data_IF_828174026909
#
_entry.id   IF_828174026909
#
_cell.length_a   1.000
_cell.length_b   1.000
_cell.length_c   1.000
_cell.angle_alpha   90.00
_cell.angle_beta   90.00
_cell.angle_gamma   90.00
#
_symmetry.space_group_name_H-M   'P 1'
#
loop_
_entity.id
_entity.type
_entity.pdbx_description
1 polymer ?
#
# COMPACT_ATOMS: atom_id res chain seq x y z
N UNK A 1 56.03 -1.28 34.71
CA UNK A 1 55.27 -1.96 32.99
C UNK A 1 53.93 -1.92 33.30
N UNK A 2 53.38 -0.78 32.44
CA UNK A 2 51.74 -0.37 32.57
C UNK A 2 50.89 -1.34 31.42
N UNK A 3 49.69 -2.00 31.72
CA UNK A 3 48.90 -2.03 31.25
C UNK A 3 48.10 -1.57 30.25
N UNK A 4 48.25 -1.69 29.40
CA UNK A 4 47.41 -0.54 27.91
C UNK A 4 45.95 -1.40 27.95
N UNK A 5 44.94 -1.10 28.45
CA UNK A 5 43.28 -1.35 27.69
C UNK A 5 42.62 -0.65 26.76
N UNK A 6 43.09 -1.48 25.25
CA UNK A 6 41.95 -1.21 24.44
C UNK A 6 40.60 -1.14 24.69
N UNK A 7 40.25 -0.44 24.35
CA UNK A 7 38.40 -0.23 24.34
C UNK A 7 37.80 -0.68 22.83
N UNK A 8 37.13 -1.70 22.84
CA UNK A 8 36.18 -2.41 21.94
C UNK A 8 35.26 -0.82 21.26
N UNK A 9 35.50 -1.01 19.41
CA UNK A 9 34.57 -0.11 18.98
C UNK A 9 33.43 -1.01 18.97
N UNK A 10 32.18 -0.44 19.77
CA UNK A 10 31.37 -0.81 19.47
C UNK A 10 30.46 -0.17 17.88
N UNK A 11 30.24 -0.96 17.10
CA UNK A 11 29.69 -0.24 15.57
C UNK A 11 28.04 0.13 16.28
N UNK A 12 27.70 1.45 16.29
CA UNK A 12 26.34 1.55 16.70
C UNK A 12 25.40 1.68 15.39
N UNK A 13 24.20 1.42 15.19
CA UNK A 13 23.50 0.83 14.15
C UNK A 13 23.22 2.74 13.51
N UNK A 14 23.32 2.49 12.34
CA UNK A 14 22.67 3.89 11.05
C UNK A 14 21.44 4.48 11.77
N UNK A 15 21.42 5.44 12.55
CA UNK A 15 20.34 6.02 12.61
C UNK A 15 19.59 6.54 10.99
N UNK A 16 18.43 6.77 11.51
CA UNK A 16 17.39 7.08 9.83
C UNK A 16 17.67 8.08 9.79
N UNK A 17 17.96 8.60 8.62
CA UNK A 17 17.53 9.84 7.82
C UNK A 17 16.21 10.54 8.15
N UNK A 18 15.44 11.22 8.61
CA UNK A 18 14.44 11.68 8.94
C UNK A 18 14.12 13.07 7.75
N UNK A 19 13.40 13.16 6.29
CA UNK A 19 13.56 14.19 5.74
C UNK A 19 12.54 14.90 6.08
N UNK A 20 12.24 15.52 7.40
CA UNK A 20 10.69 15.56 8.14
C UNK A 20 10.26 17.22 7.44
N UNK A 21 11.44 17.99 7.19
CA UNK A 21 11.32 19.68 7.11
C UNK A 21 10.13 20.43 6.81
N UNK A 22 9.23 20.26 7.51
CA UNK A 22 7.83 20.85 6.74
C UNK A 22 7.35 21.69 8.10
N UNK A 23 7.04 22.91 7.24
CA UNK A 23 5.76 23.98 7.63
C UNK A 23 4.56 23.51 7.33
N UNK A 24 3.80 23.64 8.15
CA UNK A 24 2.11 22.93 7.52
C UNK A 24 1.90 24.18 6.83
N UNK A 25 1.49 24.19 5.77
CA UNK A 25 0.40 25.07 4.96
C UNK A 25 -0.71 24.54 4.15
N UNK A 26 -1.67 24.36 4.97
CA UNK A 26 -2.92 24.03 4.74
C UNK A 26 -3.62 25.05 3.66
N UNK A 27 -3.78 24.94 2.00
CA UNK A 27 -4.37 25.81 1.30
C UNK A 27 -6.03 25.05 1.62
N UNK A 28 -6.62 26.01 2.33
CA UNK A 28 -8.16 25.68 2.65
C UNK A 28 -8.90 26.48 1.52
N UNK A 29 -8.26 27.15 0.56
CA UNK A 29 -8.40 28.93 -0.21
C UNK A 29 -9.52 28.45 -1.46
N UNK A 30 -9.99 27.05 -1.46
CA UNK A 30 -10.87 27.05 -3.17
C UNK A 30 -12.05 26.27 -3.27
N UNK A 31 -12.29 25.99 -2.24
CA UNK A 31 -13.40 24.66 -1.93
C UNK A 31 -15.06 25.36 -1.66
N UNK A 32 -14.83 26.38 -1.15
CA UNK A 32 -16.45 27.08 -1.03
C UNK A 32 -17.07 27.07 -1.89
N UNK A 33 -17.50 26.48 -3.32
CA UNK A 33 -18.52 27.20 -4.47
C UNK A 33 -18.92 26.06 -5.23
N UNK A 34 -18.60 24.70 -4.47
CA UNK A 34 -19.32 23.93 -5.35
C UNK A 34 -20.56 22.57 -4.38
N UNK A 35 -20.70 22.77 -3.58
CA UNK A 35 -21.36 22.42 -2.12
C UNK A 35 -22.65 22.19 -2.54
N UNK A 36 -23.46 22.21 -3.43
CA UNK A 36 -24.72 21.86 -3.93
C UNK A 36 -25.18 21.22 -4.67
N UNK A 37 -24.53 20.12 -5.28
CA UNK A 37 -24.84 19.59 -6.53
C UNK A 37 -25.12 17.61 -5.74
N UNK A 38 -24.78 17.14 -4.55
CA UNK A 38 -24.67 16.21 -4.18
C UNK A 38 -24.83 15.07 -2.73
N UNK A 39 -25.70 16.33 -2.25
CA UNK A 39 -26.19 15.87 -0.54
C UNK A 39 -27.21 14.33 -0.60
N UNK A 40 -26.79 12.92 -1.43
CA UNK A 40 -27.42 12.11 -1.85
C UNK A 40 -26.29 11.19 -1.66
N UNK A 41 -25.71 10.69 -1.04
CA UNK A 41 -24.95 9.16 -0.81
C UNK A 41 -24.59 8.74 0.71
N UNK A 42 -26.12 7.91 0.65
CA UNK A 42 -26.05 7.61 2.25
C UNK A 42 -24.67 6.68 2.22
N UNK A 43 -24.50 6.31 3.61
CA UNK A 43 -23.68 4.80 3.74
C UNK A 43 -23.87 3.93 3.26
N UNK A 44 -23.15 3.06 2.70
CA UNK A 44 -22.47 2.00 2.35
C UNK A 44 -21.43 2.22 1.51
N UNK A 45 -20.07 0.95 1.92
CA UNK A 45 -19.32 0.98 1.05
C UNK A 45 -20.03 -0.27 -0.50
N UNK A 46 -20.24 0.80 -1.24
CA UNK A 46 -21.28 0.55 -2.62
C UNK A 46 -19.62 -0.24 -3.54
N UNK A 47 -19.42 -1.33 -3.24
CA UNK A 47 -18.92 -1.63 -4.43
C UNK A 47 -19.37 -1.17 -5.93
N UNK A 48 -19.03 -0.87 -6.66
CA UNK A 48 -19.03 -0.34 -8.01
C UNK A 48 -18.33 -1.57 -9.09
N UNK A 49 -19.48 -1.66 -10.18
CA UNK A 49 -19.22 -2.50 -11.24
C UNK A 49 -18.29 -1.16 -11.96
N UNK A 50 -16.62 -2.21 -12.23
CA UNK A 50 -15.89 -1.62 -13.35
C UNK A 50 -14.92 -2.77 -14.63
N UNK A 51 -14.23 -2.02 -15.65
CA UNK A 51 -14.10 -2.95 -16.62
C UNK A 51 -13.31 -3.47 -15.43
N UNK A 52 -13.07 -4.91 -16.10
CA UNK A 52 -12.30 -6.06 -15.80
C UNK A 52 -10.63 -5.91 -15.35
N UNK A 53 -10.43 -6.27 -14.65
CA UNK A 53 -8.68 -6.11 -14.49
C UNK A 53 -8.36 -7.28 -14.09
N UNK A 54 -6.98 -8.21 -14.40
CA UNK A 54 -6.42 -9.23 -13.85
C UNK A 54 -5.03 -8.70 -12.85
N UNK A 55 -5.16 -9.45 -11.54
CA UNK A 55 -4.78 -8.85 -10.42
C UNK A 55 -3.07 -8.78 -11.15
N UNK A 56 -2.47 -9.52 -12.52
CA UNK A 56 -1.22 -9.19 -12.83
C UNK A 56 -1.11 -7.69 -13.74
N UNK A 57 -2.10 -7.21 -14.09
CA UNK A 57 -2.21 -5.84 -15.12
C UNK A 57 -2.11 -5.00 -13.82
N UNK A 58 -2.70 -4.76 -12.31
CA UNK A 58 -3.05 -4.08 -11.66
C UNK A 58 -1.44 -3.79 -11.12
N UNK A 59 -0.39 -4.96 -10.70
CA UNK A 59 0.78 -4.96 -10.63
C UNK A 59 1.94 -4.13 -11.20
N UNK A 60 1.52 -4.02 -12.76
CA UNK A 60 2.18 -3.78 -13.73
C UNK A 60 1.48 -1.84 -13.68
N UNK A 61 0.43 -1.81 -13.36
CA UNK A 61 -0.17 -0.62 -13.25
C UNK A 61 0.49 -0.09 -11.77
N UNK A 62 0.40 -0.38 -10.96
CA UNK A 62 0.96 0.49 -9.43
C UNK A 62 2.47 0.17 -9.55
N UNK A 63 3.47 -0.66 -10.54
CA UNK A 63 5.07 0.04 -10.82
C UNK A 63 4.85 0.98 -11.56
N UNK A 64 4.30 1.02 -12.38
CA UNK A 64 4.25 2.07 -13.75
C UNK A 64 4.23 4.09 -12.91
N UNK A 65 2.87 3.37 -11.71
CA UNK A 65 2.24 4.84 -11.19
C UNK A 65 3.57 4.78 -9.86
N UNK A 66 4.10 4.31 -9.27
CA UNK A 66 5.28 4.19 -8.49
C UNK A 66 6.64 5.51 -9.07
N UNK A 67 7.09 4.63 -10.47
CA UNK A 67 7.71 5.42 -11.08
C UNK A 67 7.24 6.72 -12.21
N UNK A 68 5.79 6.88 -12.05
CA UNK A 68 5.58 9.00 -12.70
C UNK A 68 5.01 9.23 -11.01
N UNK A 69 5.32 8.75 -10.20
CA UNK A 69 5.12 9.43 -9.10
C UNK A 69 6.80 9.54 -8.33
N UNK A 70 7.54 9.17 -9.16
CA UNK A 70 9.59 9.41 -8.56
C UNK A 70 9.63 8.35 -7.67
N UNK A 71 8.66 7.12 -7.00
CA UNK A 71 9.35 6.73 -6.47
C UNK A 71 10.37 5.70 -6.38
N UNK A 72 11.58 5.73 -5.81
CA UNK A 72 12.09 4.84 -6.46
C UNK A 72 11.84 3.24 -5.78
N UNK A 73 12.40 2.40 -6.47
CA UNK A 73 12.34 0.64 -6.84
C UNK A 73 12.74 0.31 -5.92
N UNK A 74 13.60 0.64 -5.02
CA UNK A 74 14.15 0.16 -4.27
C UNK A 74 13.62 0.62 -2.53
N UNK A 75 12.68 1.60 -2.81
CA UNK A 75 11.82 2.78 -1.46
C UNK A 75 10.57 1.60 -1.23
N UNK A 76 10.82 1.28 0.43
CA UNK A 76 10.83 0.46 1.00
C UNK A 76 9.01 1.38 1.62
N UNK A 77 8.99 1.83 2.13
CA UNK A 77 7.75 2.70 2.50
C UNK A 77 7.94 4.03 2.00
N UNK A 78 6.83 4.17 0.44
CA UNK A 78 6.34 5.96 0.49
C UNK A 78 5.85 6.66 1.14
N UNK A 79 6.03 7.59 1.12
CA UNK A 79 5.35 8.53 2.02
C UNK A 79 4.33 9.16 1.36
N UNK A 80 3.18 8.32 1.89
CA UNK A 80 2.24 8.65 0.97
C UNK A 80 1.44 9.81 1.52
N UNK A 81 1.90 10.88 2.62
CA UNK A 81 1.09 12.12 2.29
C UNK A 81 1.78 12.91 1.36
N UNK A 82 2.81 12.73 1.59
CA UNK A 82 4.40 13.54 0.26
C UNK A 82 3.83 13.34 -1.03
N UNK A 83 3.39 12.20 -1.61
CA UNK A 83 3.08 11.33 -2.57
C UNK A 83 1.43 12.09 -3.01
N UNK A 84 0.54 12.23 -2.21
CA UNK A 84 -0.95 12.92 -2.74
C UNK A 84 -0.22 14.69 -2.45
N UNK A 85 0.28 14.88 -1.66
CA UNK A 85 0.44 16.41 -1.48
C UNK A 85 1.46 17.47 -2.39
N UNK A 86 2.31 16.62 -3.20
CA UNK A 86 3.63 16.78 -4.08
C UNK A 86 3.84 16.42 -4.94
N UNK A 87 3.75 14.96 -5.30
CA UNK A 87 3.42 14.95 -6.76
C UNK A 87 2.51 14.56 -7.62
N UNK A 88 1.23 14.10 -6.79
CA UNK A 88 0.05 14.35 -7.72
C UNK A 88 -0.69 15.37 -8.18
N UNK A 89 -0.45 16.96 -7.25
CA UNK A 89 -0.71 17.68 -7.89
C UNK A 89 -0.19 18.27 -9.68
N UNK A 90 1.28 17.80 -9.42
CA UNK A 90 2.01 17.72 -10.25
C UNK A 90 1.97 17.63 -11.57
N UNK A 91 1.12 16.50 -11.86
CA UNK A 91 0.01 15.03 -12.60
C UNK A 91 -1.00 15.77 -13.09
N UNK A 92 -1.59 16.66 -12.19
CA UNK A 92 -3.09 16.32 -12.05
C UNK A 92 -3.12 17.83 -11.75
N UNK A 93 -3.32 18.92 -12.56
CA UNK A 93 -3.09 20.38 -11.67
C UNK A 93 -4.26 20.61 -10.86
N UNK A 94 -5.75 20.16 -11.20
CA UNK A 94 -6.65 20.65 -10.18
C UNK A 94 -7.23 19.73 -9.32
N UNK A 95 -5.63 18.22 -9.03
CA UNK A 95 -5.81 17.74 -7.68
C UNK A 95 -5.54 17.92 -6.71
N UNK A 96 -6.86 17.57 -5.74
CA UNK A 96 -6.47 18.05 -4.55
C UNK A 96 -6.61 16.98 -3.22
N UNK A 97 -5.58 16.94 -2.06
CA UNK A 97 -6.01 16.08 -0.95
C UNK A 97 -6.81 16.64 0.10
N UNK A 98 -7.43 16.54 0.44
CA UNK A 98 -8.49 16.99 1.64
C UNK A 98 -8.71 15.94 2.75
N UNK A 99 -8.03 17.19 3.60
CA UNK A 99 -8.97 16.42 5.01
C UNK A 99 -9.38 17.26 6.04
N UNK A 100 -10.54 16.08 6.38
CA UNK A 100 -12.02 16.08 6.94
C UNK A 100 -11.36 15.64 8.30
N UNK A 101 -12.40 16.37 9.29
CA UNK A 101 -12.56 15.99 10.79
C UNK A 101 -13.43 14.23 10.96
N UNK A 102 -12.97 13.88 11.71
CA UNK A 102 -13.62 12.25 11.79
C UNK A 102 -15.05 12.63 11.74
N UNK A 103 -16.03 13.39 12.22
CA UNK A 103 -17.08 13.66 12.06
C UNK A 103 -17.43 13.78 10.77
N UNK A 104 -17.52 14.39 10.23
CA UNK A 104 -17.79 14.74 8.86
C UNK A 104 -17.71 13.92 8.15
N UNK A 105 -16.77 12.33 8.19
CA UNK A 105 -16.77 11.47 7.50
C UNK A 105 -17.58 10.23 7.62
N UNK A 106 -18.76 10.57 8.18
CA UNK A 106 -19.86 9.41 8.71
C UNK A 106 -19.40 7.92 8.61
N UNK A 107 -18.32 7.92 9.27
CA UNK A 107 -17.39 7.18 9.32
C UNK A 107 -16.30 6.29 8.63
N UNK A 108 -16.40 6.63 6.82
CA UNK A 108 -15.34 6.23 6.19
C UNK A 108 -13.92 7.12 6.78
N UNK A 109 -12.42 5.68 6.65
CA UNK A 109 -11.40 6.35 6.68
C UNK A 109 -11.08 7.38 5.31
N UNK A 110 -11.47 6.85 3.74
CA UNK A 110 -11.11 8.07 3.10
C UNK A 110 -12.25 7.69 1.82
N UNK A 111 -12.43 8.54 0.77
CA UNK A 111 -12.88 8.15 -0.54
C UNK A 111 -12.23 9.56 -1.37
N UNK A 112 -12.80 8.46 -2.31
CA UNK A 112 -12.08 9.45 -3.93
C UNK A 112 -13.41 10.37 -4.67
N UNK A 113 -13.09 11.44 -5.39
CA UNK A 113 -13.88 12.63 -5.94
C UNK A 113 -12.77 12.36 -7.35
N UNK A 114 -13.54 12.49 -8.53
CA UNK A 114 -13.00 12.65 -9.98
C UNK A 114 -13.30 13.62 -10.60
N UNK A 115 -14.30 15.00 -10.16
CA UNK A 115 -14.54 16.26 -11.27
C UNK A 115 -14.85 17.20 -10.10
N UNK A 116 -13.86 18.31 -9.34
CA UNK A 116 -12.49 17.79 -9.38
C UNK A 116 -12.00 16.53 -9.30
N UNK A 117 -10.82 16.14 -9.40
CA UNK A 117 -10.30 14.58 -8.78
C UNK A 117 -9.24 15.11 -7.29
N UNK A 118 -9.98 14.44 -6.77
CA UNK A 118 -9.96 14.81 -5.27
C UNK A 118 -9.56 13.15 -4.09
N UNK A 119 -8.38 13.36 -3.42
CA UNK A 119 -8.18 12.25 -2.35
C UNK A 119 -8.76 12.61 -1.06
N UNK A 120 -9.89 11.81 -0.71
CA UNK A 120 -10.31 12.48 0.87
C UNK A 120 -9.73 11.95 2.31
N UNK A 121 -9.41 12.34 3.01
CA UNK A 121 -9.27 11.24 4.19
C UNK A 121 -9.57 12.14 5.47
N UNK A 122 -9.87 11.13 6.44
CA UNK A 122 -10.35 11.68 7.72
C UNK A 122 -9.14 12.05 8.65
N UNK A 123 -9.15 13.14 9.43
CA UNK A 123 -8.41 13.52 9.81
C UNK A 123 -7.19 12.53 10.78
N UNK A 124 -8.01 11.42 11.34
CA UNK A 124 -7.25 10.51 12.07
C UNK A 124 -6.50 9.40 10.95
N UNK A 125 -7.26 9.48 9.60
CA UNK A 125 -6.46 8.49 8.76
C UNK A 125 -5.28 9.04 7.84
N UNK A 126 -5.68 10.28 7.68
CA UNK A 126 -4.20 11.59 7.47
C UNK A 126 -3.10 11.57 8.44
N UNK A 127 -3.36 11.83 9.77
CA UNK A 127 -2.16 11.25 10.96
C UNK A 127 -0.98 10.36 10.94
N UNK A 128 -2.02 8.77 10.71
CA UNK A 128 -2.06 7.90 10.49
C UNK A 128 -1.19 7.91 9.55
N UNK A 129 -1.23 8.08 8.03
CA UNK A 129 -0.46 8.17 6.87
C UNK A 129 0.79 9.07 7.31
N UNK A 130 0.82 10.16 7.63
CA UNK A 130 2.05 11.21 8.13
C UNK A 130 2.61 10.52 9.07
N UNK A 131 2.45 9.54 9.97
CA UNK A 131 3.16 9.11 10.91
C UNK A 131 3.44 7.21 10.63
N UNK A 132 3.52 7.66 9.48
CA UNK A 132 4.39 5.98 8.23
C UNK A 132 3.15 4.50 9.35
N UNK A 133 2.24 4.96 9.67
CA UNK A 133 1.54 3.47 10.31
C UNK A 133 0.47 3.09 9.29
N UNK A 134 1.31 1.78 9.07
CA UNK A 134 -0.17 0.77 8.06
C UNK A 134 -1.73 1.13 7.81
N UNK A 135 -2.01 1.51 8.27
CA UNK A 135 -3.82 1.84 8.34
C UNK A 135 -4.08 2.97 7.12
N UNK A 136 -3.67 3.56 7.73
CA UNK A 136 -3.73 5.22 7.15
C UNK A 136 -3.05 5.04 6.00
N UNK A 137 -1.37 4.40 5.36
CA UNK A 137 -0.81 4.29 4.27
C UNK A 137 -1.47 4.19 3.12
N UNK A 138 -2.04 2.58 4.29
CA UNK A 138 -3.27 1.61 2.96
C UNK A 138 -4.54 2.61 2.90
N UNK A 139 -5.28 3.36 3.30
CA UNK A 139 -6.32 3.92 2.86
C UNK A 139 -5.97 4.80 1.99
N UNK A 140 -4.77 5.93 2.05
CA UNK A 140 -4.51 6.40 0.91
C UNK A 140 -4.16 5.93 0.10
N UNK A 141 -2.87 4.68 -0.42
CA UNK A 141 -2.53 4.05 -1.35
C UNK A 141 -3.99 3.11 -1.66
N UNK A 142 -4.96 2.88 -1.19
CA UNK A 142 -6.21 2.42 -1.85
C UNK A 142 -7.05 3.56 -2.58
N UNK A 143 -7.32 4.82 -2.20
CA UNK A 143 -7.88 5.75 -2.48
C UNK A 143 -7.73 6.07 -3.87
N UNK A 144 -5.66 6.78 -3.92
CA UNK A 144 -5.21 6.51 -5.00
C UNK A 144 -5.16 5.64 -5.91
N UNK A 145 -5.92 4.22 -6.10
CA UNK A 145 -6.04 3.26 -6.58
C UNK A 145 -7.65 3.57 -7.15
N UNK A 146 -8.58 3.78 -6.32
CA UNK A 146 -9.46 4.09 -7.21
C UNK A 146 -9.60 5.31 -7.88
N UNK A 147 -9.10 6.76 -8.07
CA UNK A 147 -8.67 7.14 -8.41
C UNK A 147 -8.07 7.32 -9.86
N UNK A 148 -7.12 6.34 -9.88
CA UNK A 148 -5.87 5.73 -11.15
C UNK A 148 -6.58 5.23 -11.87
N UNK A 149 -7.19 4.29 -11.34
CA UNK A 149 -7.99 3.15 -11.96
C UNK A 149 -9.31 2.82 -12.47
N UNK A 150 -10.24 4.15 -11.81
CA UNK A 150 -11.54 4.30 -11.81
C UNK A 150 -12.79 5.37 -12.34
N UNK A 151 -12.37 6.31 -13.24
CA UNK A 151 -12.62 7.39 -13.97
C UNK A 151 -14.12 7.58 -14.37
N UNK A 152 -14.27 6.11 -14.74
CA UNK A 152 -15.94 5.85 -15.24
C UNK A 152 -16.59 4.54 -14.43
N UNK A 153 -16.39 4.47 -12.82
CA UNK A 153 -17.62 3.47 -11.82
C UNK A 153 -18.92 3.59 -12.52
N UNK A 154 -19.63 2.20 -12.09
CA UNK A 154 -21.17 2.47 -12.53
C UNK A 154 -21.54 1.44 -10.90
N UNK A 155 -22.31 2.30 -10.49
CA UNK A 155 -23.58 1.54 -9.33
C UNK A 155 -23.67 0.21 -10.00
N UNK A 156 -23.69 -0.74 -8.92
CA UNK A 156 -23.76 -2.68 -9.25
C UNK A 156 -25.02 -2.58 -9.79
N UNK A 157 -26.52 -1.58 -9.43
CA UNK A 157 -27.71 -1.87 -9.79
C UNK A 157 -27.83 -1.46 -11.44
N UNK A 158 -26.41 -0.62 -11.86
CA UNK A 158 -26.76 -0.04 -13.10
C UNK A 158 -25.32 -0.60 -13.90
N UNK A 159 -25.23 -1.48 -13.46
CA UNK A 159 -24.10 -2.65 -14.15
C UNK A 159 -24.79 -3.82 -15.01
N UNK A 160 -23.66 -4.26 -16.54
CA UNK A 160 -24.56 -4.56 -16.97
C UNK A 160 -25.22 -5.93 -16.29
N UNK A 161 -26.48 -6.77 -17.32
CA UNK A 161 -27.47 -7.13 -16.39
C UNK A 161 -27.24 -8.49 -16.14
N UNK A 162 -25.48 -9.37 -16.37
CA UNK A 162 -24.91 -10.40 -16.05
C UNK A 162 -24.22 -10.26 -14.42
N UNK A 163 -24.34 -9.18 -13.96
CA UNK A 163 -23.42 -8.54 -12.75
C UNK A 163 -24.64 -7.63 -12.19
N UNK A 164 -24.98 -6.99 -12.52
CA UNK A 164 -26.08 -6.49 -11.28
C UNK A 164 -27.61 -7.55 -10.90
N UNK A 165 -27.32 -9.19 -11.65
CA UNK A 165 -28.24 -9.86 -10.92
C UNK A 165 -27.18 -10.82 -9.72
N UNK A 166 -26.06 -10.51 -9.87
CA UNK A 166 -24.87 -10.87 -8.96
C UNK A 166 -25.32 -10.32 -7.02
N UNK A 167 -25.19 -11.44 -6.37
CA UNK A 167 -25.21 -10.37 -4.70
C UNK A 167 -23.67 -9.87 -4.87
N UNK A 168 -22.67 -10.63 -5.39
CA UNK A 168 -21.47 -9.82 -4.93
C UNK A 168 -20.97 -9.65 -6.18
N UNK A 169 -19.89 -8.61 -6.82
CA UNK A 169 -19.73 -8.78 -7.89
C UNK A 169 -18.06 -9.52 -8.11
N UNK A 170 -17.63 -10.00 -9.27
CA UNK A 170 -16.49 -10.88 -9.21
C UNK A 170 -15.51 -9.98 -9.25
N UNK A 171 -14.12 -10.37 -8.45
CA UNK A 171 -13.31 -9.86 -8.06
C UNK A 171 -12.71 -9.14 -9.04
N UNK A 172 -12.46 -9.50 -10.21
CA UNK A 172 -12.10 -8.89 -11.45
C UNK A 172 -12.92 -7.38 -11.77
N UNK A 173 -13.47 -7.62 -11.53
CA UNK A 173 -14.92 -6.38 -11.78
C UNK A 173 -15.24 -4.90 -10.85
N UNK A 174 -14.85 -5.87 -9.64
CA UNK A 174 -14.96 -5.28 -8.73
C UNK A 174 -13.80 -3.95 -8.34
N UNK A 175 -15.06 -2.46 -8.11
CA UNK A 175 -13.76 -1.78 -7.94
C UNK A 175 -12.70 -1.66 -6.79
N UNK A 176 -13.43 -2.21 -5.61
CA UNK A 176 -12.80 -2.24 -4.51
C UNK A 176 -11.76 -3.43 -4.34
N UNK A 177 -12.27 -3.96 -4.45
CA UNK A 177 -10.59 -5.37 -4.93
C UNK A 177 -9.90 -4.76 -5.68
N UNK A 178 -10.14 -3.94 -7.08
CA UNK A 178 -9.25 -3.50 -8.07
C UNK A 178 -8.23 -2.28 -7.27
N UNK A 179 -9.04 -1.58 -6.32
CA UNK A 179 -8.08 -1.00 -5.36
C UNK A 179 -7.43 -1.12 -4.20
N UNK A 180 -8.08 -2.40 -3.36
CA UNK A 180 -7.16 -2.67 -2.62
C UNK A 180 -6.35 -4.17 -3.52
N UNK A 181 -6.21 -4.52 -4.45
CA UNK A 181 -5.19 -4.55 -5.43
C UNK A 181 -3.90 -4.09 -5.89
N UNK A 182 -4.42 -2.79 -5.84
CA UNK A 182 -3.44 -1.77 -6.17
C UNK A 182 -2.60 -1.35 -5.01
N UNK A 183 -3.54 -0.94 -4.08
CA UNK A 183 -2.72 -0.75 -2.67
C UNK A 183 -1.97 -1.50 -1.80
N UNK A 184 -2.47 -3.08 -2.47
CA UNK A 184 -0.98 -4.18 -2.28
C UNK A 184 -0.02 -3.78 -2.94
N UNK A 185 -0.10 -3.91 -4.20
CA UNK A 185 1.00 -3.81 -4.96
C UNK A 185 2.12 -2.54 -4.97
N UNK A 186 1.38 -1.61 -5.37
CA UNK A 186 2.14 -0.36 -4.51
C UNK A 186 2.80 -0.24 -3.52
N UNK A 187 2.14 -0.21 -2.46
CA UNK A 187 3.11 -0.39 -1.05
C UNK A 187 4.15 -1.68 -0.93
N UNK A 188 3.53 -2.75 -1.30
CA UNK A 188 4.56 -3.48 -1.49
C UNK A 188 4.54 -4.37 -2.62
N UNK A 189 5.67 -4.05 -3.58
CA UNK A 189 6.08 -4.63 -4.67
C UNK A 189 6.53 -6.03 -5.00
N UNK A 190 5.89 -6.63 -5.55
CA UNK A 190 6.45 -8.42 -5.72
C UNK A 190 8.08 -8.32 -5.56
N UNK A 191 8.55 -7.46 -6.69
CA UNK A 191 9.96 -7.99 -6.64
C UNK A 191 10.72 -7.85 -5.21
N UNK A 192 10.30 -6.57 -4.60
CA UNK A 192 10.39 -6.42 -3.10
C UNK A 192 10.12 -7.26 -1.99
N UNK A 193 8.72 -8.28 -2.07
CA UNK A 193 8.21 -8.96 -1.24
C UNK A 193 9.25 -10.25 -1.29
N UNK A 194 9.15 -10.69 -2.31
CA UNK A 194 10.15 -11.97 -2.66
C UNK A 194 11.39 -12.03 -2.23
N UNK A 195 12.17 -11.03 -1.65
CA UNK A 195 13.46 -10.80 -0.68
C UNK A 195 12.90 -11.47 0.95
N UNK A 196 11.72 -11.65 1.40
CA UNK A 196 11.16 -12.23 2.66
C UNK A 196 10.51 -13.29 2.87
N UNK A 197 10.95 -13.84 4.06
CA UNK A 197 10.03 -15.15 4.75
C UNK A 197 8.99 -14.63 5.69
N UNK A 198 9.45 -13.70 6.40
CA UNK A 198 8.80 -13.81 7.72
C UNK A 198 7.64 -12.66 7.39
N UNK A 199 6.69 -12.92 7.84
CA UNK A 199 5.42 -11.67 7.55
C UNK A 199 5.85 -10.73 8.45
N UNK A 200 6.78 -10.98 9.53
CA UNK A 200 7.51 -9.65 10.91
C UNK A 200 8.34 -9.04 9.88
N UNK A 201 8.96 -9.33 9.09
CA UNK A 201 9.84 -8.63 8.38
C UNK A 201 9.31 -8.07 7.38
N UNK A 202 8.53 -8.35 6.69
CA UNK A 202 7.48 -7.57 5.41
C UNK A 202 6.44 -6.75 6.60
N UNK A 203 6.08 -6.42 7.50
CA UNK A 203 5.30 -5.65 8.31
C UNK A 203 6.51 -4.50 8.52
N UNK A 204 7.01 -5.08 9.12
CA UNK A 204 8.18 -4.09 9.41
C UNK A 204 8.64 -2.86 8.11
N UNK A 205 9.51 -3.49 7.20
CA UNK A 205 10.21 -3.23 5.96
C UNK A 205 9.12 -2.38 5.16
N UNK A 206 8.04 -3.10 4.87
CA UNK A 206 7.15 -2.13 4.14
C UNK A 206 6.24 -1.40 4.76
N UNK A 207 6.20 -1.13 6.39
CA UNK A 207 5.58 -0.48 7.37
C UNK A 207 3.78 -0.32 6.98
N UNK A 208 3.50 -1.75 7.22
CA UNK A 208 2.02 -2.07 7.15
C UNK A 208 1.54 -3.16 8.34
N UNK A 209 0.30 -3.63 8.19
CA UNK A 209 -0.38 -4.29 9.43
C UNK A 209 0.28 -5.52 8.77
N UNK A 210 -0.51 -6.41 10.02
CA UNK A 210 0.02 -8.27 9.71
C UNK A 210 -1.24 -8.33 8.56
N UNK A 211 -2.64 -8.45 8.53
CA UNK A 211 -3.02 -8.60 7.76
C UNK A 211 -2.93 -8.24 6.13
N UNK A 212 -2.28 -6.89 5.72
CA UNK A 212 -1.98 -6.74 4.09
C UNK A 212 -0.48 -7.59 4.60
N UNK A 213 -0.01 -7.63 5.10
CA UNK A 213 1.19 -9.12 4.40
C UNK A 213 0.94 -9.78 4.47
N UNK A 214 0.39 -10.53 5.12
CA UNK A 214 -0.26 -12.05 5.01
C UNK A 214 -1.45 -12.08 3.61
N UNK A 215 -2.08 -11.26 3.73
CA UNK A 215 -2.45 -11.00 2.21
C UNK A 215 -2.10 -10.84 0.96
N UNK A 216 -1.02 -9.96 1.09
CA UNK A 216 0.07 -10.02 0.08
C UNK A 216 1.19 -11.30 -0.25
N UNK A 217 1.60 -11.96 0.27
CA UNK A 217 2.14 -13.50 0.86
C UNK A 217 1.15 -14.52 0.20
N UNK A 218 0.18 -14.74 0.25
CA UNK A 218 -1.20 -15.16 -0.10
C UNK A 218 -1.42 -15.12 -1.99
N UNK A 219 -1.59 -14.00 -1.66
CA UNK A 219 -1.70 -13.18 -3.17
C UNK A 219 -1.24 -13.54 -4.45
N UNK A 220 0.16 -13.39 -3.69
CA UNK A 220 1.79 -13.91 -4.80
C UNK A 220 1.48 -15.42 -4.63
N UNK A 221 1.47 -16.16 -3.81
CA UNK A 221 1.67 -17.45 -3.81
C UNK A 221 2.56 -18.08 -3.72
N UNK A 222 3.53 -16.79 -1.98
CA UNK A 222 4.96 -17.09 -1.89
C UNK A 222 4.35 -18.08 -0.23
N UNK A 223 5.64 -19.04 -0.20
CA UNK A 223 5.35 -20.01 0.85
C UNK A 223 6.23 -19.49 2.39
N UNK A 224 5.94 -19.49 3.23
CA UNK A 224 7.25 -18.93 4.27
C UNK A 224 7.94 -19.95 4.62
N UNK A 225 8.45 -21.09 3.88
CA UNK A 225 9.30 -21.69 3.96
C UNK A 225 10.40 -21.37 2.44
N UNK A 226 11.78 -20.95 3.06
CA UNK A 226 12.88 -20.68 2.26
C UNK A 226 12.54 -21.77 1.72
N UNK A 227 13.01 -22.16 0.15
CA UNK A 227 13.54 -23.29 -1.00
C UNK A 227 14.68 -23.21 -0.48
N UNK A 228 15.07 -24.06 0.11
CA UNK A 228 16.78 -24.48 0.01
C UNK A 228 17.19 -24.85 -1.35
N UNK A 229 18.19 -23.90 -2.02
CA UNK A 229 18.20 -24.90 -3.81
C UNK A 229 19.00 -26.46 -3.26
N UNK A 230 18.34 -26.85 -4.56
CA UNK A 230 18.97 -28.21 -4.76
C UNK A 230 20.44 -28.60 -4.58
N UNK A 231 21.40 -27.95 -5.21
CA UNK A 231 22.45 -27.69 -4.95
C UNK A 231 22.91 -27.40 -3.19
N UNK A 232 22.52 -26.73 -2.75
CA UNK A 232 22.50 -26.58 -0.72
C UNK A 232 22.23 -27.60 -0.37
N UNK A 233 21.00 -28.22 -0.53
CA UNK A 233 20.53 -29.24 0.25
C UNK A 233 20.99 -30.60 -0.37
N UNK A 234 22.18 -30.89 -1.64
CA UNK A 234 22.77 -31.84 -2.03
C UNK A 234 24.26 -31.82 -1.13
N UNK A 235 24.81 -30.35 -0.92
CA UNK A 235 25.70 -30.10 0.05
C UNK A 235 25.46 -30.89 1.45
N UNK A 236 24.73 -30.24 1.65
CA UNK A 236 23.84 -30.75 3.51
C UNK A 236 23.85 -31.94 3.34
N UNK A 237 23.12 -32.72 2.52
CA UNK A 237 23.32 -34.05 2.46
C UNK A 237 24.51 -35.03 2.77
N UNK A 238 25.45 -34.42 1.73
CA UNK A 238 26.87 -35.10 1.69
C UNK A 238 27.43 -34.81 2.98
N UNK A 239 27.64 -33.59 3.81
CA UNK A 239 28.15 -33.22 4.85
C UNK A 239 27.56 -34.04 5.53
N UNK A 240 26.42 -34.25 6.16
CA UNK A 240 25.80 -35.03 7.56
C UNK A 240 25.93 -36.61 6.81
N UNK A 241 26.33 -37.17 6.05
CA UNK A 241 26.57 -38.38 5.48
C UNK A 241 28.11 -38.44 5.51
N UNK A 242 29.32 -37.43 5.37
CA UNK A 242 30.41 -37.72 5.88
C UNK A 242 31.19 -37.51 7.05
N UNK A 243 30.23 -36.22 8.04
CA UNK A 243 30.58 -36.07 9.00
C UNK A 243 29.97 -36.70 10.81
N UNK A 244 28.82 -36.79 10.04
CA UNK A 244 28.07 -38.29 11.36
C UNK A 244 27.72 -36.54 11.96
N UNK A 245 27.67 -35.67 11.27
CA UNK A 245 26.86 -34.26 12.38
C UNK A 245 25.21 -34.53 12.47
N UNK A 246 24.68 -35.09 13.23
CA UNK A 246 22.78 -35.06 13.16
C UNK A 246 22.42 -33.86 12.56
N UNK A 247 21.16 -34.63 12.04
CA UNK A 247 20.06 -33.92 11.22
C UNK A 247 19.07 -32.91 12.37
N UNK A 248 18.75 -31.77 12.45
CA UNK A 248 18.61 -30.77 13.10
C UNK A 248 17.18 -31.42 13.47
N UNK A 249 16.03 -31.24 14.63
CA UNK A 249 15.60 -32.36 15.14
C UNK A 249 14.16 -31.84 14.53
N UNK A 250 13.13 -32.28 13.96
CA UNK A 250 11.90 -31.60 13.17
C UNK A 250 10.91 -30.56 13.93
#
# INVERSE_FOLDING_TARGET
>A
MSFDSHPSIKKEPRLREDCSGRSIRCLLTRYENSMRIFQEIKNMSHDYCVPPKRRTEIEILAAAWREALRIPTTCQAPDMIGVLENEMPRLFGDFALVVKDDYQMDGAEGYTEFDPPCVVLSATSYQSAANFEGRGRWTAAHELGHLVLHKSAVPLDRAPIRYSKMKELPEFASAEWQANAFAAAFLMPEALVRDFFEISEIMTFFAVSRSAAENRVKNLGLSEQRPIPPQVRAAISNLHNMTGIPKPAR
#
